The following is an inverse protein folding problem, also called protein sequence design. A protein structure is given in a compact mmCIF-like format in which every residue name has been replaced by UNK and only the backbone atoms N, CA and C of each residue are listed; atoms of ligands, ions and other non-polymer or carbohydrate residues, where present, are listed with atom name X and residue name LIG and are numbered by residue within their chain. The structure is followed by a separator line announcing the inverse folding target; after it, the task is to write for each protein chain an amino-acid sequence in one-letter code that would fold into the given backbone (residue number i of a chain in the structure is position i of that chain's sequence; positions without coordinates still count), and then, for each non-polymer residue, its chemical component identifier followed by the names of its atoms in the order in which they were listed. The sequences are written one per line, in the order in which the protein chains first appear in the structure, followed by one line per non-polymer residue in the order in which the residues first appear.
data_IF_885427425564
#
_entry.id   IF_885427425564
#
_cell.length_a   1.000
_cell.length_b   1.000
_cell.length_c   1.000
_cell.angle_alpha   90.00
_cell.angle_beta   90.00
_cell.angle_gamma   90.00
#
_symmetry.space_group_name_H-M   'P 1'
#
loop_
_entity.id
_entity.type
_entity.pdbx_description
1 polymer ?
#
# COMPACT_ATOMS: atom_id res chain seq x y z
N UNK A 1 54.66 26.80 -10.36
CA UNK A 1 53.52 26.44 -9.66
C UNK A 1 52.05 26.96 -10.36
N UNK A 2 51.79 26.45 -11.41
CA UNK A 2 50.20 26.54 -12.08
C UNK A 2 50.14 25.21 -11.92
N UNK A 3 50.22 23.98 -11.49
CA UNK A 3 49.61 22.52 -11.87
C UNK A 3 48.81 22.02 -10.93
N UNK A 4 48.44 23.11 -9.42
CA UNK A 4 47.57 22.77 -9.07
C UNK A 4 46.28 23.14 -8.22
N UNK A 5 45.92 23.66 -9.81
CA UNK A 5 44.80 24.44 -9.81
C UNK A 5 43.39 23.77 -10.61
N UNK A 6 44.13 23.14 -11.29
CA UNK A 6 42.93 22.32 -12.47
C UNK A 6 42.39 20.99 -12.03
N UNK A 7 43.03 20.57 -10.86
CA UNK A 7 42.26 19.37 -10.38
C UNK A 7 40.93 19.30 -9.53
N UNK A 8 40.58 20.50 -9.15
CA UNK A 8 39.44 20.97 -8.56
C UNK A 8 38.07 21.39 -8.93
N UNK A 9 37.60 21.39 -9.66
CA UNK A 9 36.42 21.00 -10.90
C UNK A 9 36.23 19.91 -11.61
N UNK A 10 36.35 18.80 -11.06
CA UNK A 10 36.01 17.76 -12.23
C UNK A 10 34.98 16.57 -10.86
N UNK A 11 34.81 17.29 -9.84
CA UNK A 11 34.17 16.59 -9.04
C UNK A 11 32.64 16.91 -8.17
N UNK A 12 32.29 18.02 -8.89
CA UNK A 12 31.00 18.61 -8.82
C UNK A 12 29.32 18.27 -9.18
N UNK A 13 29.91 16.94 -10.37
CA UNK A 13 28.81 16.69 -11.49
C UNK A 13 28.25 15.23 -11.35
N UNK A 14 28.60 14.86 -10.12
CA UNK A 14 28.05 13.44 -10.07
C UNK A 14 26.92 13.14 -8.95
N UNK A 15 25.89 14.14 -8.56
CA UNK A 15 25.08 13.88 -7.74
C UNK A 15 23.46 14.01 -7.94
N UNK A 16 22.97 14.22 -9.29
CA UNK A 16 21.51 14.84 -9.65
C UNK A 16 21.02 13.55 -10.09
N UNK A 17 21.43 12.06 -9.89
CA UNK A 17 20.41 11.43 -10.69
C UNK A 17 20.47 10.67 -9.59
N UNK A 18 19.31 10.98 -8.93
CA UNK A 18 18.35 9.80 -7.80
C UNK A 18 17.21 9.78 -6.91
N UNK A 19 16.10 10.89 -7.80
CA UNK A 19 15.14 11.62 -7.15
C UNK A 19 13.65 11.42 -8.20
N UNK A 20 14.09 10.52 -9.24
CA UNK A 20 12.75 10.42 -10.44
C UNK A 20 12.30 9.03 -9.98
N UNK A 21 12.70 8.18 -9.35
CA UNK A 21 12.49 6.99 -9.25
C UNK A 21 11.06 6.41 -8.23
N UNK A 22 11.02 7.46 -7.55
CA UNK A 22 10.42 7.29 -6.21
C UNK A 22 8.69 7.80 -6.59
N UNK A 23 8.49 8.42 -7.69
CA UNK A 23 7.50 9.22 -7.75
C UNK A 23 5.99 8.35 -8.16
N UNK A 24 6.51 6.92 -8.80
CA UNK A 24 6.00 5.84 -9.20
C UNK A 24 5.21 5.11 -8.05
N UNK A 25 5.80 4.91 -7.04
CA UNK A 25 5.17 4.11 -6.06
C UNK A 25 4.03 4.36 -5.48
N UNK A 26 3.25 3.49 -4.95
CA UNK A 26 2.05 3.83 -4.46
C UNK A 26 0.45 4.47 -5.07
N UNK A 27 0.69 4.73 -6.31
CA UNK A 27 0.10 5.74 -7.54
C UNK A 27 -1.35 5.28 -7.29
N UNK A 28 -1.79 3.81 -6.82
CA UNK A 28 -2.71 3.17 -6.64
C UNK A 28 -3.53 4.11 -5.38
N UNK A 29 -2.94 4.96 -4.34
CA UNK A 29 -3.22 4.92 -2.81
C UNK A 29 -4.59 6.12 -3.46
N UNK A 30 -3.93 7.14 -3.84
CA UNK A 30 -5.33 8.27 -4.58
C UNK A 30 -6.19 7.57 -4.58
N UNK A 31 -6.48 6.84 -5.98
CA UNK A 31 -7.80 5.77 -5.87
C UNK A 31 -8.19 5.25 -5.04
N UNK A 32 -7.54 4.67 -4.02
CA UNK A 32 -8.27 3.89 -3.72
C UNK A 32 -8.48 4.71 -2.23
N UNK A 33 -7.79 5.86 -1.76
CA UNK A 33 -8.87 6.67 -1.00
C UNK A 33 -10.02 7.15 -1.51
N UNK A 34 -10.14 7.59 -2.55
CA UNK A 34 -11.26 7.70 -3.13
C UNK A 34 -12.62 7.08 -3.31
N UNK A 35 -12.32 5.79 -3.40
CA UNK A 35 -13.04 4.49 -3.01
C UNK A 35 -13.37 4.06 -1.77
N UNK A 36 -12.92 4.45 -0.65
CA UNK A 36 -12.76 4.42 0.84
C UNK A 36 -13.47 5.66 1.24
N UNK A 37 -13.30 6.63 0.64
CA UNK A 37 -14.15 8.17 1.34
C UNK A 37 -15.43 7.91 0.17
N UNK A 38 -15.65 7.32 -0.62
CA UNK A 38 -17.26 7.01 -1.72
C UNK A 38 -17.91 5.86 -0.37
N UNK A 39 -17.01 5.01 0.20
CA UNK A 39 -18.15 3.85 0.54
C UNK A 39 -17.55 3.41 2.15
N UNK A 40 -17.52 4.55 3.21
CA UNK A 40 -16.39 4.28 4.38
C UNK A 40 -16.67 2.69 5.36
N UNK A 41 -17.88 2.42 5.22
CA UNK A 41 -18.46 1.52 5.47
C UNK A 41 -18.06 0.39 5.31
N UNK A 42 -18.45 -0.04 3.94
CA UNK A 42 -17.93 -1.34 3.04
C UNK A 42 -16.73 -0.99 3.01
N UNK A 43 -15.49 -0.12 3.50
CA UNK A 43 -14.42 -0.03 3.05
C UNK A 43 -13.98 -0.88 4.59
N UNK A 44 -14.25 -0.52 5.81
CA UNK A 44 -14.08 -0.78 7.10
C UNK A 44 -14.16 -2.32 6.80
N UNK A 45 -15.78 -2.80 6.21
CA UNK A 45 -15.78 -4.16 6.40
C UNK A 45 -14.99 -4.81 6.18
N UNK A 46 -14.42 -4.61 4.61
CA UNK A 46 -13.40 -4.95 4.06
C UNK A 46 -11.94 -4.98 4.76
N UNK A 47 -11.56 -4.50 5.33
CA UNK A 47 -10.63 -4.02 6.39
C UNK A 47 -10.48 -5.10 7.38
N UNK A 48 -11.78 -5.15 7.95
CA UNK A 48 -12.07 -6.03 9.06
C UNK A 48 -11.76 -8.08 8.11
N UNK A 49 -12.43 -8.16 7.64
CA UNK A 49 -12.35 -9.09 6.78
C UNK A 49 -10.98 -9.50 5.99
N UNK A 50 -10.26 -8.86 5.61
CA UNK A 50 -8.85 -8.76 4.84
C UNK A 50 -8.14 -9.20 6.01
N UNK A 51 -7.88 -8.71 7.48
CA UNK A 51 -7.04 -8.20 8.46
C UNK A 51 -7.78 -9.62 9.25
N UNK A 52 -8.56 -9.63 9.53
CA UNK A 52 -9.47 -10.54 10.61
C UNK A 52 -9.48 -9.67 12.11
N UNK A 53 -9.63 -8.68 12.25
CA UNK A 53 -9.34 -7.63 13.36
C UNK A 53 -10.32 -7.34 13.27
N UNK A 54 -11.14 -6.83 14.57
CA UNK A 54 -12.80 -6.40 15.15
C UNK A 54 -12.48 -4.79 14.67
N UNK A 55 -13.90 -4.08 14.35
CA UNK A 55 -14.50 -2.68 14.04
C UNK A 55 -13.53 -2.18 15.36
N UNK A 56 -14.12 -2.11 16.52
CA UNK A 56 -13.20 -0.98 16.80
C UNK A 56 -11.86 -0.89 16.84
N UNK A 57 -11.30 -2.17 16.62
CA UNK A 57 -9.34 -1.89 16.36
C UNK A 57 -9.23 -1.01 14.79
N UNK A 58 -10.18 -1.43 13.83
CA UNK A 58 -10.27 -0.85 12.52
C UNK A 58 -10.76 0.72 12.69
N UNK A 59 -11.18 1.38 13.62
CA UNK A 59 -11.70 2.60 13.98
C UNK A 59 -10.57 3.43 14.44
N UNK A 60 -10.17 2.15 15.65
CA UNK A 60 -8.57 3.46 16.50
C UNK A 60 -7.84 3.43 14.87
N UNK A 61 -7.52 2.46 14.32
CA UNK A 61 -6.12 2.32 13.22
C UNK A 61 -6.64 3.75 12.10
N UNK A 62 -7.90 3.81 11.69
CA UNK A 62 -8.62 4.90 11.49
C UNK A 62 -8.28 6.25 11.87
N UNK A 63 -9.14 6.44 12.90
CA UNK A 63 -8.86 7.29 13.83
C UNK A 63 -6.93 8.12 13.75
N UNK A 64 -6.47 7.59 13.60
CA UNK A 64 -4.46 7.54 13.79
C UNK A 64 -4.08 7.43 12.09
N UNK A 65 -4.58 7.96 11.52
CA UNK A 65 -4.04 8.30 9.92
C UNK A 65 -4.62 9.05 9.65
N UNK A 66 -4.08 9.87 8.31
CA UNK A 66 -4.54 11.41 7.74
C UNK A 66 -5.64 10.99 6.69
N UNK A 67 -5.38 9.77 5.68
CA UNK A 67 -5.98 9.18 4.77
C UNK A 67 -6.98 7.67 5.33
N UNK A 68 -7.89 7.55 4.66
CA UNK A 68 -8.26 6.05 4.61
C UNK A 68 -7.19 5.00 4.39
N UNK A 69 -6.83 5.19 2.97
CA UNK A 69 -6.03 4.20 2.84
C UNK A 69 -4.38 3.74 3.69
N UNK A 70 -4.12 5.12 4.30
CA UNK A 70 -2.78 4.69 5.43
C UNK A 70 -3.59 3.67 6.36
N UNK A 71 -4.67 3.83 6.50
CA UNK A 71 -5.13 2.31 7.81
C UNK A 71 -4.89 1.14 6.84
N UNK A 72 -5.02 1.10 5.48
CA UNK A 72 -4.45 -0.31 5.22
C UNK A 72 -3.12 -0.29 4.93
N UNK A 73 -2.42 0.69 4.73
CA UNK A 73 -0.81 0.45 4.65
C UNK A 73 -0.43 0.19 6.20
N UNK A 74 -0.63 1.07 7.48
CA UNK A 74 -0.24 0.25 8.47
C UNK A 74 -0.43 -0.54 9.16
N UNK A 75 -1.92 -1.39 8.52
CA UNK A 75 -2.44 -2.81 8.99
C UNK A 75 -1.54 -3.71 7.73
N UNK A 76 -1.16 -3.37 6.63
CA UNK A 76 -0.04 -4.44 5.98
C UNK A 76 1.33 -4.64 6.36
N UNK A 77 1.57 -3.30 6.90
CA UNK A 77 3.27 -3.51 7.24
C UNK A 77 3.03 -3.57 8.55
N UNK A 78 2.23 -3.55 9.76
CA UNK A 78 2.00 -4.00 10.53
C UNK A 78 2.14 -6.22 10.24
N UNK A 79 1.37 -6.43 9.07
CA UNK A 79 1.73 -8.31 8.96
C UNK A 79 2.58 -8.50 8.41
N UNK A 80 3.23 -7.88 7.41
CA UNK A 80 4.53 -7.93 7.03
C UNK A 80 5.92 -8.35 7.78
N UNK A 81 5.69 -7.00 8.90
CA UNK A 81 6.61 -7.22 9.85
C UNK A 81 6.54 -7.51 11.01
N UNK A 82 5.47 -8.39 11.11
CA UNK A 82 5.07 -9.36 12.80
C UNK A 82 5.10 -8.15 13.28
N UNK A 83 4.32 -7.28 13.68
CA UNK A 83 4.70 -6.20 14.70
C UNK A 83 3.30 -6.02 14.71
N UNK A 84 2.93 -5.79 16.06
CA UNK A 84 1.33 -5.29 16.89
C UNK A 84 1.35 -3.70 15.75
N UNK A 85 -0.43 -3.50 15.49
CA UNK A 85 -0.70 -3.25 14.89
C UNK A 85 -0.35 -1.24 15.42
N UNK A 86 -0.20 -1.19 17.01
CA UNK A 86 -0.50 0.21 17.27
C UNK A 86 1.29 0.84 17.25
N UNK A 87 2.16 -0.14 17.48
CA UNK A 87 3.60 -0.39 16.99
C UNK A 87 3.94 0.53 15.57
N UNK A 88 3.01 0.00 14.48
CA UNK A 88 3.21 0.27 13.48
C UNK A 88 2.37 2.01 13.54
N UNK A 89 1.38 2.43 14.39
CA UNK A 89 0.73 3.62 14.35
C UNK A 89 1.54 4.96 14.55
N UNK A 90 2.67 3.92 15.64
CA UNK A 90 3.65 5.04 16.51
C UNK A 90 4.21 5.24 15.55
N UNK A 91 4.86 4.69 14.67
CA UNK A 91 6.24 4.97 14.12
C UNK A 91 5.93 5.45 12.77
N UNK A 92 4.42 5.31 12.16
CA UNK A 92 3.67 5.91 11.43
C UNK A 92 3.51 7.57 11.58
N UNK A 93 2.85 8.10 12.84
CA UNK A 93 2.58 9.30 13.79
C UNK A 93 4.59 9.82 13.38
N UNK A 94 5.06 9.35 14.00
CA UNK A 94 6.84 9.57 14.42
C UNK A 94 7.11 9.97 13.11
N UNK A 95 7.02 9.45 11.80
CA UNK A 95 7.44 8.84 10.51
C UNK A 95 6.98 9.96 9.52
N UNK A 96 5.83 10.91 9.58
CA UNK A 96 5.15 11.55 8.92
C UNK A 96 5.64 12.76 8.04
N UNK A 97 5.58 12.50 6.44
CA UNK A 97 6.16 13.10 5.62
C UNK A 97 7.58 12.15 5.06
N UNK A 98 7.92 11.13 5.82
CA UNK A 98 9.09 10.04 5.36
C UNK A 98 8.54 9.37 4.44
N UNK A 99 7.53 9.37 4.11
CA UNK A 99 6.56 8.06 2.97
C UNK A 99 6.68 6.63 3.25
N UNK A 100 5.80 6.02 3.00
CA UNK A 100 5.28 4.52 3.18
C UNK A 100 7.18 3.69 3.01
N UNK A 101 8.48 3.79 2.26
CA UNK A 101 9.45 2.79 1.74
C UNK A 101 9.85 3.38 3.45
N UNK A 102 10.41 4.62 3.99
CA UNK A 102 10.99 4.86 5.08
C UNK A 102 10.94 4.31 6.17
N UNK A 103 9.08 4.20 6.03
CA UNK A 103 8.06 3.54 7.43
C UNK A 103 8.61 1.85 7.41
N UNK A 104 8.13 1.43 6.40
CA UNK A 104 9.04 0.25 5.88
C UNK A 104 10.03 -0.61 6.47
N UNK A 105 11.21 0.18 6.20
CA UNK A 105 12.55 0.07 6.64
C UNK A 105 13.02 0.26 7.75
N UNK A 106 12.34 1.20 8.67
CA UNK A 106 12.08 1.46 10.00
C UNK A 106 11.43 -0.33 10.95
N UNK A 107 10.46 -0.76 10.16
CA UNK A 107 9.78 -1.87 10.49
C UNK A 107 10.30 -3.12 9.89
N UNK A 108 11.82 -3.16 9.53
CA UNK A 108 12.40 -4.25 9.22
C UNK A 108 12.10 -4.79 7.43
N UNK A 109 11.47 -4.31 7.12
CA UNK A 109 10.61 -4.60 5.93
C UNK A 109 11.67 -4.11 4.68
N UNK A 110 12.24 -5.40 3.82
CA UNK A 110 13.54 -5.43 3.12
C UNK A 110 12.79 -4.42 1.50
N UNK A 111 13.05 -3.30 1.07
CA UNK A 111 12.43 -2.83 0.38
C UNK A 111 12.73 -3.55 -1.13
N UNK A 112 13.74 -4.44 -1.45
CA UNK A 112 13.13 -5.42 -2.31
C UNK A 112 13.03 -6.44 -2.61
N UNK A 113 12.13 -6.91 -1.22
CA UNK A 113 11.02 -8.27 -1.23
C UNK A 113 9.96 -8.45 -1.78
N UNK A 114 9.36 -9.29 -2.25
CA UNK A 114 8.38 -9.32 -3.34
C UNK A 114 7.47 -9.39 -2.50
N UNK A 115 7.02 -8.87 -1.58
CA UNK A 115 6.12 -8.62 -0.81
C UNK A 115 5.44 -7.39 -1.24
N UNK A 116 6.79 -6.64 -0.72
CA UNK A 116 6.79 -5.07 -0.60
C UNK A 116 7.31 -4.40 -2.53
N UNK A 117 7.53 -5.05 -2.92
CA UNK A 117 7.30 -4.76 -4.45
C UNK A 117 5.77 -4.76 -4.54
N UNK A 118 4.95 -6.01 -4.67
CA UNK A 118 3.71 -6.05 -4.93
C UNK A 118 2.84 -5.14 -4.27
N UNK A 119 2.67 -4.80 -2.61
CA UNK A 119 2.62 -3.45 -2.72
C UNK A 119 2.53 -2.16 -2.81
N UNK A 120 3.42 -2.06 -3.70
CA UNK A 120 3.70 -0.70 -4.11
C UNK A 120 3.05 -0.37 -5.35
N UNK A 121 2.31 -1.88 -5.93
CA UNK A 121 2.04 -1.94 -7.04
C UNK A 121 0.45 -1.82 -7.33
N UNK A 122 -0.14 -2.39 -6.38
CA UNK A 122 -1.43 -2.93 -5.82
C UNK A 122 -1.68 -3.35 -4.14
N UNK A 123 -2.72 -3.13 -4.15
CA UNK A 123 -4.03 -3.75 -2.62
C UNK A 123 -4.06 -4.64 -3.13
N UNK A 124 -4.26 -5.89 -2.16
CA UNK A 124 -4.86 -7.25 -1.92
C UNK A 124 -6.17 -6.99 -1.49
N UNK A 125 -6.63 -6.11 -0.92
CA UNK A 125 -8.34 -5.90 -0.67
C UNK A 125 -9.36 -6.23 -1.62
N UNK A 126 -10.13 -6.67 -1.98
CA UNK A 126 -10.99 -7.26 -2.60
C UNK A 126 -12.05 -6.03 -2.49
N UNK A 127 -12.57 -5.57 -3.79
CA UNK A 127 -13.77 -4.91 -4.55
C UNK A 127 -14.72 -5.44 -3.52
N UNK A 128 -15.17 -4.66 -2.63
CA UNK A 128 -16.91 -5.52 -2.73
C UNK A 128 -17.57 -5.30 -3.83
N UNK A 129 -17.62 -6.69 -4.65
CA UNK A 129 -18.42 -6.78 -5.56
C UNK A 129 -19.80 -7.28 -5.40
N UNK A 130 -20.55 -6.30 -4.98
CA UNK A 130 -22.53 -6.85 -5.25
C UNK A 130 -22.44 -7.48 -6.27
N UNK A 131 -22.65 -8.51 -5.64
CA UNK A 131 -22.71 -9.78 -6.18
C UNK A 131 -23.94 -9.96 -7.20
N UNK A 132 -23.61 -9.51 -8.75
CA UNK A 132 -24.70 -9.99 -9.38
C UNK A 132 -24.55 -10.91 -10.33
N UNK A 133 -25.61 -11.60 -9.74
CA UNK A 133 -25.57 -13.42 -10.06
C UNK A 133 -25.45 -13.45 -11.38
N UNK A 134 -24.30 -14.51 -11.59
CA UNK A 134 -24.31 -14.59 -12.88
C UNK A 134 -25.19 -15.63 -13.15
N UNK A 135 -25.98 -15.37 -14.58
CA UNK A 135 -27.09 -16.35 -14.76
C UNK A 135 -26.25 -17.51 -15.51
N UNK A 136 -26.29 -19.12 -14.55
CA UNK A 136 -25.88 -20.14 -15.12
C UNK A 136 -26.74 -20.52 -15.98
N UNK A 137 -25.78 -20.46 -17.67
CA UNK A 137 -26.31 -20.74 -19.10
C UNK A 137 -26.31 -21.90 -18.89
N UNK A 138 -27.52 -22.72 -18.71
CA UNK A 138 -27.90 -24.34 -18.99
C UNK A 138 -27.84 -23.94 -20.12
N UNK A 139 -26.76 -25.34 -20.66
CA UNK A 139 -26.41 -26.20 -21.52
C UNK A 139 -27.49 -27.11 -21.70
N UNK A 140 -28.96 -27.36 -22.53
CA UNK A 140 -29.41 -28.07 -22.90
C UNK A 140 -28.84 -28.71 -23.93
N UNK A 141 -28.98 -29.75 -23.41
CA UNK A 141 -28.46 -31.10 -24.07
C UNK A 141 -29.28 -31.97 -25.00
N UNK A 142 -29.97 -31.41 -25.70
CA UNK A 142 -30.77 -31.81 -26.79
C UNK A 142 -30.43 -33.58 -27.31
N UNK A 143 -31.22 -34.55 -26.05
CA UNK A 143 -30.66 -35.67 -26.87
C UNK A 143 -31.60 -36.40 -28.19
N UNK A 144 -31.32 -36.60 -29.31
CA UNK A 144 -31.77 -36.70 -30.33
C UNK A 144 -32.23 -38.63 -30.53
N UNK A 145 -33.30 -39.00 -30.03
CA UNK A 145 -33.60 -40.37 -30.63
C UNK A 145 -34.50 -40.49 -31.68
N UNK A 146 -34.38 -40.91 -32.42
CA UNK A 146 -34.55 -42.03 -33.35
C UNK A 146 -36.21 -42.41 -33.69
#
# INVERSE_FOLDING_TARGET
MKWLKTWLMASAALLLVSSAAMAADFDWLRDFNIQAEADPSGFRARLEARFKIGDVQIRTVLGNVEKPADAYMVLRLGEMSNRPVQEVVDRYQAGKGKGWGALAKSLGIKPGSKAFKALKRSHDLKSGSTGKPTKAKGKGRGKKKK
#
